data_IF_653038979170
#
_entry.id   IF_653038979170
#
_cell.length_a   1.000
_cell.length_b   1.000
_cell.length_c   1.000
_cell.angle_alpha   90.00
_cell.angle_beta   90.00
_cell.angle_gamma   90.00
#
_symmetry.space_group_name_H-M   'P 1'
#
loop_
_entity.id
_entity.type
_entity.pdbx_description
1 polymer ?
#
# COMPACT_ATOMS: atom_id res chain seq x y z
N UNK A 1 73.26 60.27 66.49
CA UNK A 1 71.66 60.27 67.28
C UNK A 1 71.03 61.52 66.26
N UNK A 2 70.21 62.06 65.89
CA UNK A 2 68.85 60.79 65.79
C UNK A 2 68.60 60.34 64.35
N UNK A 3 67.77 59.38 63.88
CA UNK A 3 67.24 58.91 62.90
C UNK A 3 65.39 60.10 61.99
N UNK A 4 64.51 59.70 60.98
CA UNK A 4 64.35 58.22 60.38
C UNK A 4 64.49 58.33 59.17
N UNK A 5 63.76 57.26 58.43
CA UNK A 5 63.73 56.67 57.19
C UNK A 5 62.56 57.74 57.00
N UNK A 6 62.24 57.89 55.66
CA UNK A 6 61.38 58.18 54.65
C UNK A 6 60.63 56.52 53.93
N UNK A 7 59.34 56.46 54.05
CA UNK A 7 58.61 55.27 53.49
C UNK A 7 58.09 55.08 52.23
N UNK A 8 58.14 53.96 51.33
CA UNK A 8 57.90 53.32 50.11
C UNK A 8 56.36 54.14 49.38
N UNK A 9 56.29 53.99 48.40
CA UNK A 9 55.25 53.66 48.02
C UNK A 9 55.79 53.35 46.57
N UNK A 10 55.44 51.93 45.84
CA UNK A 10 55.57 51.45 44.85
C UNK A 10 54.34 51.01 44.61
N UNK A 11 53.36 51.96 43.48
CA UNK A 11 52.30 51.29 42.76
C UNK A 11 52.57 49.89 41.45
N UNK A 12 51.52 48.91 41.80
CA UNK A 12 51.94 47.92 40.87
C UNK A 12 51.22 48.22 39.92
N UNK A 13 51.76 48.25 38.92
CA UNK A 13 51.22 48.10 37.42
C UNK A 13 50.53 47.03 37.12
N UNK A 14 49.21 46.80 36.95
CA UNK A 14 48.62 45.45 36.68
C UNK A 14 48.98 45.33 35.36
N UNK A 15 49.54 44.36 35.07
CA UNK A 15 49.87 43.62 33.96
C UNK A 15 48.86 42.47 33.25
N UNK A 16 48.05 42.40 32.43
CA UNK A 16 46.97 41.50 32.18
C UNK A 16 47.28 40.43 30.97
N UNK A 17 48.00 39.22 31.27
CA UNK A 17 48.16 38.67 30.82
C UNK A 17 46.92 37.81 30.22
N UNK A 18 46.47 38.27 28.95
CA UNK A 18 45.67 37.80 27.82
C UNK A 18 46.12 36.27 27.58
N UNK A 19 45.39 35.01 28.32
CA UNK A 19 45.33 33.53 28.08
C UNK A 19 44.30 33.40 27.03
N UNK A 20 44.67 33.27 25.78
CA UNK A 20 44.44 32.59 24.84
C UNK A 20 43.71 31.53 24.95
N UNK A 21 42.93 30.93 25.98
CA UNK A 21 42.58 29.46 25.77
C UNK A 21 41.64 29.20 24.29
N UNK A 22 42.21 28.77 23.66
CA UNK A 22 41.57 28.04 22.78
C UNK A 22 40.60 26.78 22.99
N UNK A 23 39.07 27.55 22.73
CA UNK A 23 37.86 26.40 22.99
C UNK A 23 38.08 25.47 21.97
N UNK A 24 38.01 24.36 21.61
CA UNK A 24 37.74 23.52 20.56
C UNK A 24 36.20 23.95 20.32
N UNK A 25 35.81 24.58 19.37
CA UNK A 25 34.78 24.72 18.41
C UNK A 25 34.55 23.50 18.01
N UNK A 26 33.87 22.59 18.80
CA UNK A 26 33.00 21.75 18.93
C UNK A 26 31.83 22.07 17.38
N UNK A 27 31.53 21.86 16.17
CA UNK A 27 30.73 22.28 15.27
C UNK A 27 29.70 21.01 15.84
N UNK A 28 28.72 21.74 15.98
CA UNK A 28 27.48 20.34 16.26
C UNK A 28 27.49 19.52 15.46
N UNK A 29 27.99 18.62 15.17
CA UNK A 29 27.81 16.91 14.30
C UNK A 29 26.00 17.13 14.46
N UNK A 30 25.74 17.40 13.35
CA UNK A 30 23.84 16.98 13.42
C UNK A 30 24.39 15.95 12.70
N UNK A 31 23.55 14.94 13.65
CA UNK A 31 23.66 13.33 13.19
C UNK A 31 23.03 13.08 11.99
N UNK A 32 24.10 12.32 10.68
CA UNK A 32 23.18 12.46 9.84
C UNK A 32 22.59 11.01 8.86
N UNK A 33 21.42 11.13 9.00
CA UNK A 33 20.37 10.45 8.47
C UNK A 33 20.40 9.98 7.26
N UNK A 34 20.64 9.16 6.40
CA UNK A 34 20.09 7.64 6.11
C UNK A 34 18.60 7.48 4.87
N UNK A 35 18.00 6.77 4.67
CA UNK A 35 17.13 6.68 4.31
C UNK A 35 15.90 7.02 5.56
N UNK A 36 15.61 7.84 5.96
CA UNK A 36 16.75 8.73 7.25
C UNK A 36 16.76 10.41 6.32
N UNK A 37 16.20 10.05 5.35
CA UNK A 37 16.65 11.90 5.20
C UNK A 37 15.58 12.94 5.85
N UNK A 38 15.56 14.46 5.50
CA UNK A 38 14.19 14.88 6.52
C UNK A 38 13.29 14.55 6.39
N UNK A 39 12.57 13.64 7.12
CA UNK A 39 11.03 13.82 6.76
C UNK A 39 10.71 14.45 5.98
N UNK A 40 10.10 13.57 5.30
CA UNK A 40 9.24 14.04 3.65
C UNK A 40 8.34 15.17 4.47
N UNK A 41 8.42 16.23 3.85
CA UNK A 41 6.95 17.35 4.01
C UNK A 41 5.37 16.64 4.05
N UNK A 42 4.74 17.32 4.93
CA UNK A 42 3.66 16.75 4.62
C UNK A 42 2.85 17.32 3.36
N UNK A 43 2.33 15.96 2.37
CA UNK A 43 2.12 16.18 1.12
C UNK A 43 2.64 16.23 -0.10
N UNK A 44 4.01 16.06 0.17
CA UNK A 44 5.20 15.52 -0.49
C UNK A 44 5.04 13.60 -0.90
N UNK A 45 5.01 13.38 -1.95
CA UNK A 45 5.12 12.14 -2.43
C UNK A 45 3.78 11.52 -1.63
N UNK A 46 2.90 12.07 -1.98
CA UNK A 46 1.80 11.71 -1.23
C UNK A 46 0.75 10.11 -1.88
N UNK A 47 1.52 10.13 -2.69
CA UNK A 47 1.08 8.66 -3.68
C UNK A 47 2.13 7.46 -2.78
N UNK A 48 3.32 7.62 -1.93
CA UNK A 48 3.79 6.71 -1.69
C UNK A 48 2.71 6.06 -0.35
N UNK A 49 3.21 4.56 -0.31
CA UNK A 49 2.10 4.17 0.85
C UNK A 49 2.71 3.12 1.46
N UNK A 50 2.16 3.28 2.77
CA UNK A 50 3.13 2.02 4.16
C UNK A 50 2.27 0.55 3.55
N UNK A 51 2.49 -0.19 3.65
CA UNK A 51 2.64 -1.63 3.33
C UNK A 51 2.43 -2.32 4.51
N UNK A 52 1.41 -2.63 5.21
CA UNK A 52 1.70 -3.76 6.34
C UNK A 52 1.35 -5.44 5.93
N UNK A 53 1.24 -6.10 6.11
CA UNK A 53 1.68 -7.75 5.58
C UNK A 53 1.66 -8.59 7.07
N UNK A 54 0.73 -8.86 7.07
CA UNK A 54 0.71 -10.09 8.65
C UNK A 54 -0.54 -8.80 9.51
N UNK A 55 -0.63 -9.49 10.32
CA UNK A 55 -1.32 -9.10 11.83
C UNK A 55 -0.25 -8.44 12.99
N UNK A 56 -1.11 -7.67 13.26
CA UNK A 56 0.11 -6.16 14.02
C UNK A 56 1.62 -6.77 14.69
N UNK A 57 1.01 -7.95 15.40
CA UNK A 57 1.94 -8.42 16.61
C UNK A 57 3.51 -8.74 15.83
N UNK A 58 2.95 -9.39 14.53
CA UNK A 58 4.50 -9.84 13.03
C UNK A 58 4.56 -9.21 12.03
N UNK A 59 3.63 -8.20 11.76
CA UNK A 59 3.65 -7.67 10.39
C UNK A 59 4.77 -6.95 10.23
N UNK A 60 5.16 -7.47 8.56
CA UNK A 60 6.03 -6.94 7.71
C UNK A 60 5.61 -5.83 7.42
N UNK A 61 6.39 -4.86 7.25
CA UNK A 61 6.19 -3.11 6.82
C UNK A 61 7.19 -3.29 5.38
N UNK A 62 6.62 -2.95 4.33
CA UNK A 62 6.74 -2.58 2.86
C UNK A 62 6.47 -1.01 3.10
N UNK A 63 7.06 -0.56 1.88
CA UNK A 63 6.75 0.42 1.02
C UNK A 63 6.23 0.10 -0.57
N UNK A 64 4.94 1.15 -0.31
CA UNK A 64 4.34 0.62 -1.97
C UNK A 64 4.27 2.02 -2.85
N UNK A 65 3.69 2.36 -3.97
CA UNK A 65 3.10 3.54 -4.78
C UNK A 65 1.98 3.64 -5.47
N UNK A 66 1.20 4.31 -5.07
CA UNK A 66 -0.22 4.34 -5.52
C UNK A 66 -0.08 4.91 -7.20
N UNK A 67 -0.36 4.13 -8.15
CA UNK A 67 -0.18 4.35 -9.42
C UNK A 67 -1.77 3.99 -10.22
N UNK A 68 -2.72 4.21 -9.27
CA UNK A 68 -3.98 3.93 -9.87
C UNK A 68 -5.14 4.18 -8.99
N UNK A 69 -6.48 4.60 -8.77
CA UNK A 69 -6.80 4.23 -7.98
C UNK A 69 -7.48 2.97 -7.24
N UNK A 70 -6.67 1.89 -7.87
CA UNK A 70 -7.19 0.63 -7.41
C UNK A 70 -5.61 -0.55 -7.00
N UNK A 71 -4.54 0.30 -7.51
CA UNK A 71 -3.28 -0.40 -7.57
C UNK A 71 -2.44 0.58 -6.87
N UNK A 72 -1.45 -0.15 -6.41
CA UNK A 72 -0.73 0.31 -5.76
C UNK A 72 0.68 -0.78 -6.84
N UNK A 73 1.55 0.29 -7.01
CA UNK A 73 2.83 -0.76 -7.31
C UNK A 73 3.73 -1.00 -5.94
N UNK A 74 4.65 -2.17 -5.91
CA UNK A 74 5.47 -2.22 -5.07
C UNK A 74 6.36 -3.55 -5.64
N UNK A 75 7.70 -4.65 -4.70
CA UNK A 75 8.20 -5.78 -5.05
C UNK A 75 7.29 -6.65 -4.62
N UNK A 76 7.07 -7.66 -5.41
CA UNK A 76 7.15 -8.66 -5.04
C UNK A 76 7.35 -9.69 -3.56
N UNK A 77 8.50 -9.48 -3.59
CA UNK A 77 9.31 -10.04 -1.82
C UNK A 77 8.33 -9.54 -0.76
N UNK A 78 7.75 -8.03 -0.72
CA UNK A 78 7.09 -8.07 0.30
C UNK A 78 6.13 -9.08 0.73
N UNK A 79 5.56 -10.08 -0.23
CA UNK A 79 4.10 -10.71 0.09
C UNK A 79 4.69 -11.68 -0.19
N UNK A 80 6.38 -12.23 -0.44
CA UNK A 80 6.83 -14.02 -0.26
C UNK A 80 6.68 -14.43 1.17
N UNK A 81 6.37 -15.80 1.81
CA UNK A 81 6.21 -16.03 2.67
C UNK A 81 7.69 -16.26 3.40
N UNK A 82 8.72 -16.46 2.33
CA UNK A 82 10.07 -16.43 2.54
C UNK A 82 10.89 -15.65 1.81
N UNK A 83 11.35 -15.00 2.46
CA UNK A 83 12.60 -14.28 1.31
C UNK A 83 13.02 -15.16 0.17
N UNK A 84 13.13 -14.38 -0.81
CA UNK A 84 13.45 -14.76 -2.20
C UNK A 84 12.54 -15.99 -2.90
N UNK A 85 11.57 -16.50 -2.33
CA UNK A 85 10.61 -17.39 -2.96
C UNK A 85 9.84 -16.51 -4.21
N UNK A 86 9.15 -17.17 -5.37
CA UNK A 86 8.23 -16.51 -6.26
C UNK A 86 6.77 -16.18 -5.43
N UNK A 87 6.21 -15.39 -5.29
CA UNK A 87 4.43 -15.07 -5.21
C UNK A 87 3.76 -15.38 -6.22
N UNK A 88 2.77 -16.55 -5.43
CA UNK A 88 1.63 -16.80 -6.21
C UNK A 88 0.73 -14.95 -6.43
N UNK A 89 0.15 -15.24 -7.90
CA UNK A 89 -1.01 -14.52 -8.62
C UNK A 89 -2.52 -14.80 -7.74
N UNK A 90 -3.03 -13.94 -7.29
CA UNK A 90 -4.29 -14.05 -6.83
C UNK A 90 -4.37 -13.40 -4.98
N UNK A 91 -5.28 -13.72 -4.33
CA UNK A 91 -5.45 -13.40 -2.87
C UNK A 91 -3.71 -13.69 -2.40
N UNK A 92 -3.80 -11.89 -0.86
CA UNK A 92 -2.08 -12.67 -0.25
C UNK A 92 -2.72 -13.83 0.74
N UNK A 93 -1.32 -14.62 0.93
CA UNK A 93 -1.20 -15.44 1.96
C UNK A 93 -1.46 -14.82 3.42
N UNK A 94 -1.40 -13.77 3.63
CA UNK A 94 -1.71 -13.42 4.95
C UNK A 94 -2.10 -11.57 4.49
N UNK A 95 -3.21 -11.20 5.76
CA UNK A 95 -3.86 -10.22 5.88
C UNK A 95 -2.75 -9.24 5.18
N UNK A 96 -3.41 -8.19 4.77
CA UNK A 96 -2.35 -6.81 4.15
C UNK A 96 -3.09 -5.79 3.50
N UNK A 97 -2.31 -4.55 4.19
CA UNK A 97 -3.02 -3.29 4.12
C UNK A 97 -2.27 -2.15 3.47
N UNK A 98 -3.14 -1.53 3.00
CA UNK A 98 -2.55 -0.14 2.58
C UNK A 98 -2.40 1.22 2.94
N UNK A 99 -1.31 1.94 4.03
CA UNK A 99 -1.83 3.20 5.16
C UNK A 99 -1.63 4.33 3.21
N UNK A 100 -2.63 5.02 3.67
CA UNK A 100 -2.33 6.31 2.77
C UNK A 100 -2.26 7.76 3.27
N UNK A 101 -1.79 8.78 2.73
CA UNK A 101 -1.21 9.73 2.80
C UNK A 101 -2.42 10.86 3.57
N UNK A 102 -3.30 10.61 3.24
CA UNK A 102 -4.94 10.69 3.67
C UNK A 102 -5.44 10.67 4.98
N UNK A 103 -4.52 9.52 5.77
CA UNK A 103 -4.66 8.86 7.28
C UNK A 103 -5.92 7.56 6.60
N UNK A 104 -6.05 7.38 5.54
CA UNK A 104 -7.05 6.15 5.07
C UNK A 104 -5.95 4.73 5.07
N UNK A 105 -6.84 3.80 5.49
CA UNK A 105 -6.46 2.30 5.64
C UNK A 105 -7.20 1.48 4.28
N UNK A 106 -6.54 1.14 3.22
CA UNK A 106 -7.39 0.06 2.51
C UNK A 106 -6.73 -1.12 2.52
N UNK A 107 -7.81 -2.24 2.55
CA UNK A 107 -7.18 -3.52 2.55
C UNK A 107 -6.50 -4.13 0.98
N UNK A 108 -6.04 -5.37 1.00
CA UNK A 108 -5.54 -5.81 -0.51
C UNK A 108 -6.50 -6.86 -0.78
N UNK A 109 -6.64 -6.69 -2.47
CA UNK A 109 -7.53 -7.67 -2.43
C UNK A 109 -7.05 -9.04 -3.77
N UNK A 110 -5.69 -8.48 -4.32
CA UNK A 110 -5.33 -9.30 -5.42
C UNK A 110 -3.80 -8.67 -5.49
N UNK A 111 -3.26 -10.03 -5.72
CA UNK A 111 -1.53 -9.68 -6.04
C UNK A 111 -1.16 -10.20 -7.24
N UNK A 112 -0.72 -9.19 -8.40
CA UNK A 112 -0.43 -9.65 -9.85
C UNK A 112 1.36 -9.63 -9.78
N UNK A 113 2.04 -10.57 -9.38
CA UNK A 113 3.39 -10.34 -9.24
C UNK A 113 3.90 -10.50 -10.69
N UNK A 114 5.13 -10.24 -11.31
CA UNK A 114 6.05 -10.29 -12.62
C UNK A 114 6.99 -11.63 -12.44
N UNK A 115 6.97 -12.16 -12.98
CA UNK A 115 7.77 -13.38 -12.98
C UNK A 115 9.36 -12.84 -13.62
N UNK A 116 9.85 -12.32 -14.36
CA UNK A 116 10.75 -11.85 -15.00
C UNK A 116 11.41 -10.81 -13.82
N UNK A 117 10.84 -10.19 -12.58
CA UNK A 117 11.52 -9.28 -11.63
C UNK A 117 11.02 -8.99 -10.18
N UNK A 118 11.61 -8.61 -9.28
CA UNK A 118 10.67 -8.36 -7.92
C UNK A 118 10.03 -6.87 -8.21
N UNK A 119 8.92 -7.20 -8.71
CA UNK A 119 7.78 -6.42 -8.88
C UNK A 119 6.49 -6.98 -8.61
N UNK A 120 5.56 -6.28 -8.51
CA UNK A 120 3.75 -7.22 -7.95
C UNK A 120 2.99 -5.08 -8.25
N UNK A 121 1.67 -5.28 -8.85
CA UNK A 121 0.62 -4.52 -8.74
C UNK A 121 -0.02 -5.55 -7.73
N UNK A 122 -0.70 -4.63 -6.40
CA UNK A 122 -1.58 -5.06 -5.25
C UNK A 122 -2.59 -3.89 -6.20
N UNK A 123 -4.41 -5.35 -6.05
CA UNK A 123 -5.36 -4.11 -6.16
C UNK A 123 -5.93 -4.26 -4.60
N UNK A 124 -6.29 -2.93 -4.47
CA UNK A 124 -6.89 -2.47 -3.22
C UNK A 124 -8.23 -2.66 -3.50
N UNK A 125 -9.14 -3.20 -2.27
CA UNK A 125 -10.45 -3.56 -2.24
C UNK A 125 -11.79 -2.31 -2.29
N UNK A 126 -11.14 -1.63 -1.92
CA UNK A 126 -11.81 0.51 -2.24
C UNK A 126 -10.77 0.65 -3.32
N UNK A 127 -11.45 1.83 -3.82
CA UNK A 127 -11.09 2.52 -4.81
C UNK A 127 -10.47 3.91 -3.72
N UNK A 128 -9.09 4.42 -4.17
CA UNK A 128 -8.76 5.88 -3.57
C UNK A 128 -8.95 6.75 -4.59
N UNK A 129 -9.95 8.09 -3.86
CA UNK A 129 -10.01 9.14 -5.04
C UNK A 129 -9.69 10.44 -4.31
N UNK A 130 -8.80 10.49 -2.80
CA UNK A 130 -8.77 11.35 -2.31
C UNK A 130 -6.75 11.88 -2.54
N UNK A 131 -6.32 11.12 -3.17
CA UNK A 131 -4.65 11.00 -3.34
C UNK A 131 -4.57 10.82 -4.94
N UNK A 132 -3.90 11.72 -5.63
CA UNK A 132 -3.06 11.74 -6.80
C UNK A 132 -2.38 10.37 -7.13
N UNK A 133 -2.35 9.70 -7.82
CA UNK A 133 -1.52 8.63 -8.74
C UNK A 133 -0.59 9.38 -9.28
N UNK A 134 0.77 8.70 -8.48
CA UNK A 134 2.10 8.39 -9.59
C UNK A 134 2.10 8.44 -11.03
N UNK A 135 3.02 9.04 -11.45
CA UNK A 135 3.11 8.67 -12.67
C UNK A 135 4.57 8.08 -13.24
N UNK A 136 4.41 7.53 -14.25
CA UNK A 136 6.09 6.49 -14.25
C UNK A 136 6.65 7.17 -15.59
N UNK A 137 7.66 7.49 -15.36
CA UNK A 137 9.21 7.37 -16.28
C UNK A 137 8.85 6.47 -17.44
N UNK A 138 8.60 7.19 -18.40
CA UNK A 138 8.77 6.44 -19.91
C UNK A 138 10.32 6.26 -20.62
N UNK A 139 11.29 6.87 -20.13
CA UNK A 139 12.64 6.60 -20.21
C UNK A 139 13.96 6.21 -19.24
N UNK A 140 14.46 5.60 -19.29
CA UNK A 140 15.61 5.33 -19.14
C UNK A 140 16.79 6.64 -17.82
N UNK A 141 16.94 6.40 -16.86
CA UNK A 141 17.67 7.78 -16.52
C UNK A 141 18.78 7.54 -16.80
N UNK A 142 19.46 8.99 -17.21
CA UNK A 142 20.91 8.58 -17.69
C UNK A 142 22.21 8.01 -16.52
N UNK A 143 22.67 7.36 -16.31
CA UNK A 143 24.01 6.68 -15.30
C UNK A 143 24.72 8.17 -14.91
N UNK A 144 24.94 7.97 -13.43
CA UNK A 144 25.51 9.41 -13.06
C UNK A 144 24.38 10.12 -12.45
N UNK A 145 22.90 9.96 -12.94
CA UNK A 145 22.32 10.96 -12.20
C UNK A 145 21.34 10.55 -10.94
N UNK A 146 21.46 11.64 -10.01
CA UNK A 146 20.60 11.85 -9.02
C UNK A 146 19.05 11.30 -9.23
N UNK A 147 19.05 10.76 -8.08
CA UNK A 147 17.58 10.14 -8.37
C UNK A 147 16.88 9.80 -6.74
N UNK A 148 15.81 10.50 -6.11
CA UNK A 148 15.31 10.34 -5.05
C UNK A 148 14.82 8.75 -4.71
N UNK A 149 14.60 8.25 -3.85
CA UNK A 149 14.13 6.86 -3.37
C UNK A 149 13.42 7.48 -2.10
N UNK A 150 12.32 7.11 -1.82
CA UNK A 150 11.45 7.25 -0.42
C UNK A 150 11.12 5.79 -0.25
N UNK A 151 10.65 6.03 1.33
CA UNK A 151 9.95 4.88 1.57
C UNK A 151 9.66 4.81 3.63
N UNK A 152 9.21 4.07 4.12
CA UNK A 152 8.98 3.39 5.87
C UNK A 152 9.45 2.53 5.91
N UNK A 153 10.65 2.16 5.21
CA UNK A 153 11.65 1.63 6.04
C UNK A 153 12.19 1.97 7.10
N UNK A 154 13.14 0.86 7.84
CA UNK A 154 13.95 1.47 9.25
C UNK A 154 14.89 2.36 8.79
N UNK A 155 15.09 3.45 9.80
CA UNK A 155 16.37 4.07 10.21
C UNK A 155 17.53 3.59 10.64
N UNK A 156 18.37 4.14 11.05
CA UNK A 156 19.51 3.98 11.22
C UNK A 156 19.30 3.78 13.13
N UNK A 157 18.14 4.04 13.97
CA UNK A 157 17.88 4.46 15.60
C UNK A 157 16.50 3.76 15.46
N UNK A 158 15.71 3.45 14.44
CA UNK A 158 13.98 3.57 14.07
C UNK A 158 13.51 2.09 13.64
N UNK A 159 12.76 1.21 14.15
CA UNK A 159 12.16 -0.21 13.48
C UNK A 159 11.68 -0.35 12.43
N UNK A 160 10.22 0.38 12.60
CA UNK A 160 9.50 0.89 11.30
C UNK A 160 9.00 1.73 11.91
N UNK A 161 9.39 3.02 10.79
CA UNK A 161 9.26 4.39 10.88
C UNK A 161 7.10 4.36 10.23
N UNK A 162 6.37 5.57 11.10
CA UNK A 162 5.37 5.80 10.61
C UNK A 162 5.57 6.54 9.68
N UNK A 163 6.49 7.28 9.29
CA UNK A 163 6.49 8.60 8.55
C UNK A 163 7.69 8.18 7.19
N UNK A 164 7.30 8.87 6.40
CA UNK A 164 7.69 9.20 4.94
C UNK A 164 9.02 9.61 4.84
N UNK A 165 10.13 8.66 4.72
CA UNK A 165 11.41 9.36 4.38
C UNK A 165 11.71 9.78 2.79
N UNK A 166 12.87 10.24 2.46
CA UNK A 166 13.20 9.99 0.56
C UNK A 166 15.01 10.22 1.30
N UNK A 167 15.91 9.72 0.53
CA UNK A 167 16.57 10.45 0.48
C UNK A 167 17.55 10.21 -1.20
N UNK A 168 18.96 10.88 -1.26
CA UNK A 168 19.59 10.61 -2.86
C UNK A 168 20.34 9.62 -3.15
N UNK A 169 20.10 9.64 -4.33
CA UNK A 169 21.23 8.39 -4.79
C UNK A 169 21.42 8.49 -6.09
N UNK A 170 22.55 8.19 -6.53
CA UNK A 170 23.22 8.17 -7.70
C UNK A 170 23.25 6.88 -8.15
N UNK A 171 22.51 7.06 -9.73
CA UNK A 171 22.44 5.81 -10.59
C UNK A 171 24.16 5.54 -11.18
N UNK A 172 24.07 3.82 -10.96
CA UNK A 172 25.59 3.55 -10.92
C UNK A 172 25.69 2.98 -12.43
N UNK A 173 24.23 1.73 -12.69
CA UNK A 173 24.30 1.44 -13.82
C UNK A 173 22.89 1.09 -13.93
N UNK A 174 22.55 0.74 -15.27
CA UNK A 174 21.09 -0.16 -15.57
C UNK A 174 21.71 -1.62 -16.41
N UNK A 175 20.98 -2.52 -15.63
CA UNK A 175 20.40 -4.02 -16.82
C UNK A 175 18.99 -3.72 -17.32
N UNK A 176 18.66 -4.72 -18.07
CA UNK A 176 17.41 -4.94 -18.81
C UNK A 176 16.12 -4.67 -17.73
N UNK A 177 16.19 -5.11 -16.51
CA UNK A 177 15.15 -4.89 -15.55
C UNK A 177 15.62 -4.66 -14.31
N UNK A 178 16.82 -3.92 -13.85
CA UNK A 178 17.14 -3.47 -12.79
C UNK A 178 17.87 -2.52 -12.90
N UNK A 179 18.30 -1.32 -11.83
CA UNK A 179 19.31 0.43 -11.72
C UNK A 179 19.99 -0.09 -10.61
N UNK A 180 20.90 -0.37 -10.76
CA UNK A 180 21.96 -0.71 -9.51
C UNK A 180 22.37 1.14 -9.18
N UNK A 181 22.57 1.66 -8.14
CA UNK A 181 22.01 2.88 -7.33
C UNK A 181 22.71 3.45 -5.82
N UNK A 182 23.66 4.21 -5.61
CA UNK A 182 24.24 4.15 -4.61
C UNK A 182 23.88 5.72 -3.59
N UNK A 183 23.47 5.21 -2.51
CA UNK A 183 22.59 6.62 -1.60
C UNK A 183 24.59 7.58 -1.26
N UNK A 184 23.81 8.93 -1.62
CA UNK A 184 24.71 9.48 -1.71
C UNK A 184 24.88 10.55 -0.13
N UNK A 185 25.90 10.90 0.76
CA UNK A 185 26.53 11.15 1.48
C UNK A 185 26.11 9.94 2.84
N UNK A 186 25.04 9.89 3.76
CA UNK A 186 24.88 9.12 4.67
C UNK A 186 23.98 8.22 4.13
N UNK A 187 22.88 8.45 2.79
CA UNK A 187 21.67 8.10 2.28
C UNK A 187 21.61 6.39 2.23
N UNK A 188 20.74 5.79 2.66
CA UNK A 188 21.06 4.40 2.51
C UNK A 188 19.44 3.57 2.86
N UNK A 189 18.98 2.92 1.89
CA UNK A 189 17.67 1.97 1.59
C UNK A 189 18.29 0.76 2.81
N UNK A 190 16.77 0.92 3.60
CA UNK A 190 17.09 -0.14 4.81
C UNK A 190 15.56 -1.23 4.78
N UNK A 191 15.33 -2.13 5.66
CA UNK A 191 14.65 -3.02 5.08
C UNK A 191 12.86 -2.22 5.90
N UNK A 192 11.98 -2.45 4.89
CA UNK A 192 11.09 -1.95 4.75
C UNK A 192 10.88 -0.50 3.63
N UNK A 193 11.71 -0.16 3.41
CA UNK A 193 11.71 0.72 1.86
C UNK A 193 11.42 -0.24 0.61
N UNK A 194 11.38 -1.35 0.47
CA UNK A 194 11.44 -2.80 -0.56
C UNK A 194 10.10 -2.28 -0.90
N UNK A 195 9.68 -1.53 -2.18
CA UNK A 195 8.69 -1.52 -2.56
C UNK A 195 8.18 -0.15 -2.87
N UNK A 196 9.05 0.90 -2.57
CA UNK A 196 9.15 1.92 -2.27
C UNK A 196 9.87 2.48 -3.85
N UNK A 197 9.12 4.02 -4.45
CA UNK A 197 9.26 4.56 -5.82
C UNK A 197 11.06 4.96 -5.63
N UNK A 198 12.07 4.64 -6.64
CA UNK A 198 12.80 5.63 -7.25
C UNK A 198 12.24 6.40 -8.27
N UNK A 199 12.61 8.07 -8.07
CA UNK A 199 12.30 9.10 -8.46
C UNK A 199 12.87 9.95 -9.39
N UNK A 200 12.49 10.26 -10.65
CA UNK A 200 13.76 11.23 -11.22
C UNK A 200 13.16 12.65 -10.68
N UNK A 201 13.54 13.89 -10.97
CA UNK A 201 13.75 14.97 -10.86
C UNK A 201 12.57 15.59 -11.11
N UNK A 202 11.39 14.95 -11.73
CA UNK A 202 9.90 15.72 -12.29
C UNK A 202 9.06 14.85 -11.53
N UNK A 203 9.80 13.80 -10.15
CA UNK A 203 8.66 12.79 -9.72
C UNK A 203 8.31 11.52 -9.75
N UNK A 204 8.76 11.50 -11.37
CA UNK A 204 8.37 10.03 -11.87
C UNK A 204 8.88 8.81 -11.53
N UNK A 205 8.20 7.72 -11.52
CA UNK A 205 8.98 6.12 -10.90
C UNK A 205 9.96 5.90 -12.37
N UNK A 206 10.97 5.81 -11.94
CA UNK A 206 11.80 5.10 -12.69
C UNK A 206 12.39 3.73 -12.30
N UNK A 207 12.01 3.78 -10.72
CA UNK A 207 12.03 2.18 -10.72
C UNK A 207 11.42 1.62 -9.14
N UNK A 208 11.40 0.06 -8.75
CA UNK A 208 11.33 0.11 -7.35
C UNK A 208 11.95 -0.52 -6.52
N UNK A 209 12.13 -0.43 -5.32
CA UNK A 209 13.58 -0.49 -4.06
C UNK A 209 12.59 -1.99 -4.18
N UNK A 210 14.03 -2.80 -4.24
CA UNK A 210 14.14 -4.44 -4.03
C UNK A 210 15.02 -4.31 -2.78
N UNK A 211 16.28 -4.66 -3.01
CA UNK A 211 17.24 -5.05 -2.29
C UNK A 211 18.41 -4.12 -1.61
N UNK A 212 18.92 -3.90 -0.81
CA UNK A 212 20.29 -3.04 -0.53
C UNK A 212 21.33 -3.91 0.82
N UNK A 213 22.40 -3.22 0.51
CA UNK A 213 23.27 -3.89 1.45
C UNK A 213 23.00 -3.53 3.00
N UNK A 214 22.54 -2.85 3.45
CA UNK A 214 21.87 -2.29 4.59
C UNK A 214 22.76 -1.04 5.51
N UNK A 215 23.68 -1.22 4.83
CA UNK A 215 24.75 -0.54 5.53
C UNK A 215 24.65 0.61 6.50
N UNK A 216 24.69 0.76 7.39
CA UNK A 216 23.91 1.73 8.46
C UNK A 216 22.73 1.16 9.23
N UNK A 217 21.69 0.52 8.77
CA UNK A 217 20.52 0.36 9.18
C UNK A 217 20.37 -0.53 10.11
N UNK A 218 19.46 0.26 11.28
CA UNK A 218 19.32 -0.44 12.55
C UNK A 218 19.35 -1.90 12.10
N UNK A 219 19.89 -2.65 13.38
CA UNK A 219 19.91 -4.00 13.25
C UNK A 219 21.01 -4.19 12.15
N UNK A 220 21.64 -3.85 11.66
CA UNK A 220 22.75 -4.20 10.70
C UNK A 220 24.03 -4.46 10.94
N UNK A 221 25.02 -5.74 10.61
CA UNK A 221 26.12 -5.32 11.05
C UNK A 221 27.18 -4.25 11.43
N UNK A 222 28.07 -3.54 12.56
CA UNK A 222 28.31 -2.19 12.38
C UNK A 222 29.65 -2.22 11.22
N UNK A 223 30.08 -3.32 10.58
CA UNK A 223 31.28 -3.89 9.89
C UNK A 223 30.46 -3.24 8.25
N UNK A 224 29.26 -3.35 8.11
CA UNK A 224 28.65 -3.38 7.10
C UNK A 224 28.22 -1.41 6.40
N UNK A 225 29.35 -0.99 5.62
CA UNK A 225 29.18 0.12 5.46
C UNK A 225 28.63 0.68 3.80
N UNK A 226 28.26 -0.55 3.32
CA UNK A 226 27.60 -0.59 2.07
C UNK A 226 26.59 0.50 1.62
N UNK A 227 26.49 1.16 1.08
CA UNK A 227 25.33 2.33 0.95
C UNK A 227 24.43 1.54 -0.20
N UNK A 228 24.98 0.71 -1.35
CA UNK A 228 24.26 0.70 -2.66
C UNK A 228 22.87 -0.27 -2.57
N UNK A 229 22.43 -0.15 -3.74
CA UNK A 229 21.08 -0.85 -3.54
C UNK A 229 20.79 -1.31 -5.16
N UNK A 230 19.52 -2.02 -5.51
CA UNK A 230 18.80 -2.34 -6.50
C UNK A 230 17.44 -2.05 -6.58
N UNK A 231 17.13 -1.13 -7.52
CA UNK A 231 15.92 -1.00 -7.78
C UNK A 231 15.51 -1.65 -9.11
N UNK A 232 13.78 -2.10 -9.84
CA UNK A 232 13.69 -2.97 -10.34
C UNK A 232 13.24 -1.87 -11.40
N UNK A 233 13.38 -1.71 -12.70
CA UNK A 233 13.28 -0.83 -13.84
C UNK A 233 11.68 -1.10 -14.38
N UNK A 234 11.17 -0.13 -14.69
CA UNK A 234 9.72 0.28 -14.90
C UNK A 234 9.15 0.47 -16.13
N UNK A 235 10.19 1.34 -16.68
CA UNK A 235 10.43 2.01 -18.30
C UNK A 235 9.32 1.11 -19.33
N UNK A 236 9.84 -0.33 -19.18
CA UNK A 236 9.46 -0.99 -20.60
C UNK A 236 7.88 -2.11 -20.10
N UNK A 237 7.44 -1.96 -18.91
CA UNK A 237 5.97 -2.16 -18.19
C UNK A 237 5.00 -1.72 -19.37
N UNK A 238 4.92 -1.07 -19.60
CA UNK A 238 3.59 0.46 -19.80
C UNK A 238 2.43 -1.10 -20.53
N UNK A 239 2.95 -2.12 -21.37
CA UNK A 239 1.75 -3.14 -21.53
C UNK A 239 1.12 -4.05 -20.94
N UNK A 240 2.26 -3.86 -19.72
CA UNK A 240 1.64 -5.03 -18.47
C UNK A 240 0.84 -4.20 -17.62
N UNK A 241 0.99 -2.54 -17.42
CA UNK A 241 0.27 -2.01 -16.56
C UNK A 241 -0.80 -1.77 -17.35
N UNK A 242 -0.96 -1.40 -18.37
CA UNK A 242 -2.35 -0.95 -19.28
C UNK A 242 -3.26 -2.45 -18.44
N UNK A 243 -2.75 -3.45 -19.50
CA UNK A 243 -3.39 -4.96 -19.10
C UNK A 243 -3.82 -5.16 -17.45
N UNK A 244 -3.05 -5.08 -16.83
CA UNK A 244 -3.81 -5.37 -15.65
C UNK A 244 -4.48 -4.23 -15.04
N UNK A 245 -4.11 -2.58 -14.93
CA UNK A 245 -5.47 -2.03 -14.65
C UNK A 245 -6.48 -1.83 -15.14
N UNK A 246 -6.61 -2.46 -16.39
CA UNK A 246 -8.10 -2.61 -16.92
C UNK A 246 -8.96 -3.80 -16.71
N UNK A 247 -8.16 -4.80 -16.08
CA UNK A 247 -8.54 -6.47 -15.46
C UNK A 247 -9.18 -5.94 -14.21
N UNK A 248 -10.53 -6.40 -14.11
CA UNK A 248 -11.42 -6.59 -13.85
C UNK A 248 -11.35 -8.13 -12.74
N UNK A 249 -11.40 -8.00 -11.06
CA UNK A 249 -11.04 -8.94 -9.99
C UNK A 249 -12.52 -9.85 -10.46
N UNK A 250 -12.12 -11.06 -10.24
CA UNK A 250 -12.82 -12.34 -10.38
C UNK A 250 -12.73 -13.22 -9.49
N UNK A 251 -13.89 -13.73 -8.55
CA UNK A 251 -13.69 -14.77 -7.63
C UNK A 251 -15.15 -14.79 -6.56
N UNK A 252 -15.28 -16.14 -6.19
CA UNK A 252 -16.25 -16.01 -5.40
C UNK A 252 -16.60 -15.29 -4.05
N UNK A 253 -17.62 -14.75 -3.44
CA UNK A 253 -18.28 -14.09 -2.77
C UNK A 253 -18.66 -14.73 -1.86
N UNK A 254 -18.17 -14.71 -0.82
CA UNK A 254 -18.47 -16.03 0.15
C UNK A 254 -19.18 -15.38 1.60
N UNK A 255 -20.22 -15.82 1.98
CA UNK A 255 -20.89 -15.60 3.20
C UNK A 255 -20.25 -15.65 4.65
N UNK A 256 -20.06 -14.55 5.38
CA UNK A 256 -18.86 -14.90 6.16
C UNK A 256 -19.45 -15.30 7.58
N UNK A 257 -20.93 -16.19 7.30
CA UNK A 257 -21.80 -16.60 8.41
C UNK A 257 -21.94 -18.24 8.01
N UNK A 258 -22.26 -18.52 7.35
CA UNK A 258 -22.13 -20.35 6.47
C UNK A 258 -20.80 -20.14 5.37
N UNK A 259 -20.25 -19.97 5.63
CA UNK A 259 -19.12 -20.23 4.77
C UNK A 259 -19.62 -20.52 3.29
N UNK A 260 -20.70 -20.10 2.82
CA UNK A 260 -21.20 -20.41 1.79
C UNK A 260 -20.70 -19.65 0.58
N UNK A 261 -21.10 -19.43 -1.14
CA UNK A 261 -20.89 -18.74 -2.26
C UNK A 261 -22.32 -18.26 -2.50
N UNK A 262 -21.90 -16.57 -2.68
CA UNK A 262 -23.33 -16.43 -3.63
C UNK A 262 -23.19 -17.24 -5.01
N UNK A 263 -24.47 -16.87 -5.36
CA UNK A 263 -24.81 -17.65 -6.68
C UNK A 263 -26.42 -16.97 -7.44
N UNK A 264 -26.24 -17.63 -8.76
CA UNK A 264 -27.36 -17.37 -9.62
C UNK A 264 -28.05 -18.72 -9.34
N UNK A 265 -29.40 -18.30 -9.18
CA UNK A 265 -30.14 -20.02 -9.17
C UNK A 265 -30.15 -20.67 -10.61
N UNK A 266 -30.11 -21.75 -10.63
CA UNK A 266 -30.03 -22.95 -11.72
C UNK A 266 -29.58 -22.52 -12.83
N UNK A 267 -28.29 -21.89 -12.44
CA UNK A 267 -27.05 -21.27 -13.79
C UNK A 267 -27.91 -20.09 -14.83
N UNK A 268 -29.08 -20.04 -14.42
CA UNK A 268 -29.99 -19.04 -15.88
C UNK A 268 -29.36 -17.85 -15.65
N UNK A 269 -29.14 -17.46 -17.21
CA UNK A 269 -28.99 -16.17 -18.23
C UNK A 269 -29.63 -15.03 -18.17
N UNK A 270 -31.15 -15.42 -17.43
CA UNK A 270 -31.86 -13.81 -17.41
C UNK A 270 -32.07 -12.82 -16.61
N UNK A 271 -32.82 -12.10 -16.73
CA UNK A 271 -33.18 -10.80 -15.96
C UNK A 271 -34.24 -11.21 -15.04
N UNK A 272 -34.11 -10.99 -13.45
CA UNK A 272 -35.12 -11.68 -12.56
C UNK A 272 -34.77 -12.90 -12.22
N UNK A 273 -33.74 -13.55 -12.84
CA UNK A 273 -33.01 -14.78 -11.98
C UNK A 273 -32.53 -14.43 -10.31
N UNK A 274 -33.29 -15.42 -9.64
CA UNK A 274 -32.88 -15.20 -7.99
C UNK A 274 -30.99 -15.37 -7.99
N UNK A 275 -30.86 -14.56 -6.87
CA UNK A 275 -29.74 -14.82 -6.08
C UNK A 275 -29.97 -15.22 -4.94
N UNK A 276 -28.83 -16.18 -4.79
CA UNK A 276 -29.09 -17.25 -3.72
C UNK A 276 -27.32 -17.63 -2.59
N UNK A 277 -27.16 -18.40 -1.61
CA UNK A 277 -26.25 -19.08 -1.19
C UNK A 277 -25.96 -20.31 -1.50
N UNK A 278 -24.93 -21.11 -2.15
CA UNK A 278 -25.15 -22.74 -2.39
C UNK A 278 -23.45 -22.59 -1.67
N UNK A 279 -23.43 -24.26 -1.53
CA UNK A 279 -22.28 -24.87 -1.08
C UNK A 279 -21.07 -24.09 -1.85
N UNK A 280 -19.93 -23.63 -1.87
CA UNK A 280 -19.10 -23.19 -2.75
C UNK A 280 -18.00 -24.70 -4.16
N UNK A 281 -18.38 -24.29 -4.88
CA UNK A 281 -17.74 -24.71 -6.64
C UNK A 281 -17.28 -24.15 -7.22
N UNK A 282 -16.00 -24.58 -8.16
CA UNK A 282 -15.46 -23.92 -8.74
C UNK A 282 -16.65 -23.53 -10.49
N UNK A 283 -17.82 -23.09 -10.04
CA UNK A 283 -18.44 -23.20 -11.16
C UNK A 283 -18.83 -20.85 -11.51
N UNK A 284 -18.57 -20.64 -13.32
CA UNK A 284 -19.13 -19.49 -13.60
C UNK A 284 -20.05 -18.67 -12.51
N UNK A 285 -21.14 -19.41 -12.34
CA UNK A 285 -22.13 -19.29 -11.57
C UNK A 285 -22.11 -18.67 -10.15
N UNK A 286 -21.04 -19.03 -9.62
CA UNK A 286 -20.61 -18.41 -8.09
C UNK A 286 -19.70 -17.57 -8.26
N UNK A 287 -18.96 -16.62 -9.39
CA UNK A 287 -18.14 -16.05 -9.17
C UNK A 287 -18.59 -14.87 -10.01
N UNK A 288 -18.56 -13.96 -9.68
CA UNK A 288 -18.45 -12.61 -9.47
C UNK A 288 -17.41 -11.52 -10.04
N UNK A 289 -17.64 -10.42 -10.68
CA UNK A 289 -16.43 -9.85 -11.36
C UNK A 289 -16.76 -8.39 -10.83
N UNK A 290 -15.86 -8.03 -10.10
CA UNK A 290 -15.65 -6.25 -9.58
C UNK A 290 -15.40 -5.22 -10.64
N UNK A 291 -16.58 -4.56 -11.14
CA UNK A 291 -16.32 -3.47 -12.24
C UNK A 291 -16.19 -2.09 -11.57
N UNK A 292 -15.59 -1.10 -11.61
CA UNK A 292 -15.85 0.29 -10.89
C UNK A 292 -16.54 0.65 -11.58
N UNK A 293 -17.53 1.19 -11.49
CA UNK A 293 -18.33 2.28 -12.42
C UNK A 293 -18.02 3.66 -12.61
N UNK A 294 -16.64 4.45 -11.82
CA UNK A 294 -16.83 5.30 -11.07
C UNK A 294 -17.63 5.93 -9.92
N UNK A 295 -19.04 5.45 -9.89
CA UNK A 295 -19.89 5.96 -8.67
C UNK A 295 -20.69 4.50 -7.96
N UNK A 296 -19.18 3.65 -7.46
CA UNK A 296 -19.95 2.45 -7.07
C UNK A 296 -19.46 1.14 -8.28
N UNK A 297 -19.76 0.13 -6.96
CA UNK A 297 -19.03 -1.56 -7.86
C UNK A 297 -20.56 -1.72 -8.30
N UNK A 298 -20.20 -2.29 -9.70
CA UNK A 298 -20.91 -3.14 -10.06
C UNK A 298 -20.13 -4.60 -9.84
N UNK A 299 -21.47 -5.51 -9.68
CA UNK A 299 -20.82 -7.29 -9.46
C UNK A 299 -21.55 -7.58 -9.89
N UNK A 300 -20.90 -8.09 -11.15
CA UNK A 300 -21.12 -8.86 -12.10
C UNK A 300 -21.13 -10.36 -12.41
N UNK A 301 -22.16 -11.13 -12.36
CA UNK A 301 -22.05 -12.71 -12.95
C UNK A 301 -20.85 -12.90 -13.57
N UNK A 302 -20.31 -14.02 -13.06
CA UNK A 302 -19.17 -14.32 -14.59
C UNK A 302 -19.81 -15.44 -15.31
N UNK A 303 -20.98 -15.77 -15.14
CA UNK A 303 -21.55 -16.89 -16.18
C UNK A 303 -22.44 -16.12 -16.82
N UNK A 304 -23.09 -15.31 -16.81
CA UNK A 304 -24.26 -14.41 -17.35
C UNK A 304 -23.68 -12.96 -17.89
N UNK A 305 -22.42 -12.16 -17.19
CA UNK A 305 -22.01 -10.66 -17.28
C UNK A 305 -22.99 -9.88 -16.84
N UNK A 306 -24.25 -10.45 -16.11
CA UNK A 306 -25.43 -9.64 -15.84
C UNK A 306 -25.07 -9.05 -13.97
N UNK A 307 -25.51 -8.35 -13.23
CA UNK A 307 -24.90 -7.31 -12.35
C UNK A 307 -26.16 -7.63 -11.56
N UNK A 308 -25.59 -8.04 -10.14
CA UNK A 308 -26.57 -8.06 -9.24
C UNK A 308 -27.12 -6.73 -8.64
N UNK A 309 -28.47 -6.59 -8.44
CA UNK A 309 -29.58 -6.16 -8.01
C UNK A 309 -30.37 -6.21 -7.27
N UNK A 310 -30.98 -4.79 -6.17
CA UNK A 310 -32.26 -5.10 -5.16
C UNK A 310 -33.08 -5.06 -6.33
N UNK A 311 -34.25 -5.93 -6.47
CA UNK A 311 -35.50 -5.73 -7.55
C UNK A 311 -35.91 -4.72 -7.35
N UNK A 312 -36.85 -4.21 -8.22
CA UNK A 312 -37.78 -2.95 -8.47
C UNK A 312 -38.08 -1.87 -8.03
N UNK A 313 -36.34 -1.46 -7.23
CA UNK A 313 -35.82 -0.24 -6.69
C UNK A 313 -36.65 -0.53 -5.42
N UNK A 314 -36.69 -1.82 -4.82
CA UNK A 314 -36.90 -1.70 -3.12
C UNK A 314 -36.61 -1.19 -2.16
N UNK A 315 -36.61 -0.61 -1.34
CA UNK A 315 -35.90 -0.15 -0.37
C UNK A 315 -36.24 -1.07 1.38
N UNK A 316 -37.20 -1.76 1.57
CA UNK A 316 -37.49 -2.20 2.78
C UNK A 316 -36.51 -3.45 2.92
N UNK A 317 -36.30 -3.91 4.58
CA UNK A 317 -35.84 -4.82 4.66
C UNK A 317 -36.60 -6.27 4.22
N UNK A 318 -35.82 -6.85 3.79
CA UNK A 318 -36.18 -8.03 2.85
C UNK A 318 -36.28 -8.27 1.40
N UNK A 319 -36.24 -6.96 1.11
CA UNK A 319 -36.40 -7.15 -0.63
C UNK A 319 -35.58 -7.80 -1.04
N UNK A 320 -36.03 -8.15 -2.45
CA UNK A 320 -34.84 -9.84 -2.71
C UNK A 320 -33.72 -8.94 -3.52
N UNK A 321 -32.31 -10.00 -3.52
CA UNK A 321 -31.65 -9.33 -4.57
C UNK A 321 -31.84 -10.29 -5.89
N UNK A 322 -31.32 -10.02 -6.88
CA UNK A 322 -31.75 -10.80 -8.42
C UNK A 322 -30.32 -10.47 -9.48
N UNK A 323 -30.12 -10.92 -10.53
CA UNK A 323 -29.69 -10.56 -11.69
C UNK A 323 -30.49 -9.75 -12.49
N UNK A 324 -29.96 -8.42 -12.83
CA UNK A 324 -30.68 -7.42 -14.00
C UNK A 324 -29.45 -6.88 -14.98
N UNK A 325 -29.93 -6.65 -16.22
CA UNK A 325 -28.88 -6.18 -17.16
C UNK A 325 -28.45 -5.23 -16.25
N UNK A 326 -27.11 -4.89 -17.03
CA UNK A 326 -26.31 -3.73 -16.15
C UNK A 326 -26.64 -2.32 -16.56
N UNK A 327 -26.83 -1.39 -16.06
CA UNK A 327 -27.15 -0.19 -16.16
C UNK A 327 -26.75 1.09 -15.31
N UNK A 328 -26.88 1.83 -14.96
CA UNK A 328 -26.26 3.16 -14.83
C UNK A 328 -27.39 3.57 -13.43
N UNK A 329 -27.94 2.32 -12.46
CA UNK A 329 -28.93 2.85 -11.65
C UNK A 329 -28.10 2.41 -10.55
N UNK A 330 -28.77 2.95 -9.15
CA UNK A 330 -28.18 2.96 -7.99
C UNK A 330 -28.32 1.66 -7.22
N UNK A 331 -29.80 1.01 -7.73
CA UNK A 331 -29.94 -0.17 -7.30
C UNK A 331 -29.15 -1.50 -7.77
N UNK A 332 -28.02 -1.24 -8.38
CA UNK A 332 -26.93 -2.56 -8.71
C UNK A 332 -25.48 -1.65 -8.74
N UNK A 333 -25.90 -0.58 -8.19
CA UNK A 333 -24.53 -0.41 -7.53
C UNK A 333 -24.47 -0.38 -5.88
N UNK A 334 -22.54 -0.87 -5.57
CA UNK A 334 -22.54 -1.59 -4.32
C UNK A 334 -21.63 -0.58 -3.62
N UNK A 335 -21.48 -0.25 -2.70
CA UNK A 335 -20.28 0.25 -1.50
C UNK A 335 -19.66 -1.08 -1.07
N UNK A 336 -18.49 -1.02 -0.65
CA UNK A 336 -17.89 -2.30 -0.36
C UNK A 336 -17.13 -1.64 0.99
N UNK A 337 -17.81 -2.03 2.36
CA UNK A 337 -17.77 -1.48 3.67
C UNK A 337 -17.15 -2.17 4.42
N UNK A 338 -15.95 -2.00 4.88
CA UNK A 338 -15.34 -2.56 5.95
C UNK A 338 -16.19 -2.99 7.06
N UNK A 339 -16.32 -4.37 7.49
CA UNK A 339 -17.02 -5.05 8.46
C UNK A 339 -16.13 -5.75 9.35
N UNK A 340 -16.44 -6.39 10.35
CA UNK A 340 -15.94 -7.17 11.55
C UNK A 340 -15.22 -8.65 10.70
N UNK A 341 -16.08 -9.30 10.38
CA UNK A 341 -15.53 -10.28 9.66
C UNK A 341 -15.12 -10.62 7.82
N UNK A 342 -15.68 -9.33 7.11
CA UNK A 342 -15.22 -8.92 5.76
C UNK A 342 -16.24 -7.97 5.11
N UNK A 343 -16.70 -7.79 4.42
CA UNK A 343 -17.23 -6.15 3.77
C UNK A 343 -19.36 -6.57 3.60
N UNK A 344 -19.46 -5.58 4.33
CA UNK A 344 -20.86 -4.93 3.88
C UNK A 344 -20.93 -5.06 2.09
N UNK A 345 -21.93 -5.24 1.47
CA UNK A 345 -22.24 -4.57 0.19
C UNK A 345 -23.29 -3.92 0.60
N UNK A 346 -23.03 -2.66 0.50
CA UNK A 346 -24.33 -1.88 0.55
C UNK A 346 -24.72 -1.11 -0.34
N UNK A 347 -25.53 -1.27 -0.54
CA UNK A 347 -26.65 -0.98 -2.00
C UNK A 347 -26.95 1.05 -1.99
N UNK A 348 -26.36 1.20 -2.92
CA UNK A 348 -26.40 2.76 -3.49
C UNK A 348 -27.70 3.24 -3.39
N UNK A 349 -28.83 2.62 -3.72
CA UNK A 349 -30.35 3.07 -3.64
C UNK A 349 -30.92 3.07 -2.47
N UNK A 350 -30.66 1.80 -1.48
CA UNK A 350 -31.49 2.10 -0.32
C UNK A 350 -30.29 2.25 0.72
N UNK A 351 -29.08 2.16 0.80
CA UNK A 351 -27.95 2.13 1.74
C UNK A 351 -27.87 0.53 2.93
N UNK A 352 -29.13 0.03 2.44
CA UNK A 352 -28.71 -1.44 3.18
C UNK A 352 -27.70 -2.01 2.66
N UNK A 353 -27.42 -3.43 3.63
CA UNK A 353 -26.95 -4.24 3.39
C UNK A 353 -27.02 -5.84 2.41
N UNK A 354 -26.47 -6.29 1.68
CA UNK A 354 -26.59 -7.89 0.81
C UNK A 354 -26.60 -8.83 2.23
N UNK A 355 -27.38 -9.44 2.39
CA UNK A 355 -28.40 -10.45 3.65
C UNK A 355 -28.59 -11.87 2.86
N UNK A 356 -28.40 -12.92 3.88
CA UNK A 356 -28.50 -14.37 3.60
C UNK A 356 -30.12 -13.93 4.71
N UNK A 357 -31.18 -14.58 3.79
CA UNK A 357 -32.52 -14.28 4.64
C UNK A 357 -32.47 -15.09 6.23
N UNK A 358 -33.28 -14.66 7.24
CA UNK A 358 -32.83 -15.42 8.37
C UNK A 358 -31.78 -15.69 8.44
N UNK A 359 -30.58 -15.75 8.24
CA UNK A 359 -29.27 -15.47 8.31
C UNK A 359 -29.31 -17.76 8.00
N UNK A 360 -29.94 -18.07 7.29
CA UNK A 360 -30.11 -19.36 7.53
C UNK A 360 -28.62 -19.76 6.34
N UNK A 361 -27.96 -21.10 6.86
CA UNK A 361 -26.89 -21.76 6.36
C UNK A 361 -27.34 -22.94 5.26
N UNK A 362 -28.54 -22.97 4.77
CA UNK A 362 -28.64 -24.17 3.54
C UNK A 362 -28.21 -23.42 2.18
N UNK A 363 -27.92 -24.70 1.77
CA UNK A 363 -27.90 -24.61 0.16
C UNK A 363 -29.37 -24.09 0.02
N UNK A 364 -29.37 -23.39 -1.37
CA UNK A 364 -30.95 -22.42 -1.75
C UNK A 364 -31.56 -21.23 -0.72
N UNK A 365 -31.00 -20.94 0.51
CA UNK A 365 -31.46 -19.68 1.34
C UNK A 365 -31.50 -18.35 -0.01
N UNK A 366 -32.16 -17.37 0.06
CA UNK A 366 -31.95 -16.16 -0.94
C UNK A 366 -31.23 -15.45 -0.24
N UNK A 367 -31.01 -14.76 -1.03
CA UNK A 367 -30.07 -13.50 -1.13
C UNK A 367 -31.35 -12.38 -0.61
N UNK A 368 -31.02 -11.35 0.38
CA UNK A 368 -31.41 -10.10 0.43
C UNK A 368 -31.20 -8.90 0.45
N UNK A 369 -31.76 -7.48 0.73
CA UNK A 369 -31.45 -6.43 1.34
C UNK A 369 -31.74 -6.73 2.98
N UNK A 370 -30.61 -6.27 4.21
CA UNK A 370 -31.23 -5.69 5.22
C UNK A 370 -30.91 -4.55 5.84
N UNK A 371 -30.98 -3.90 6.78
CA UNK A 371 -30.61 -2.72 7.61
C UNK A 371 -29.25 -3.04 8.39
N UNK A 372 -28.31 -2.57 7.59
CA UNK A 372 -26.39 -2.64 8.34
C UNK A 372 -26.41 -3.04 9.39
N UNK A 373 -25.84 -3.79 10.00
CA UNK A 373 -25.49 -3.99 11.42
C UNK A 373 -24.22 -4.98 11.67
N UNK A 374 -23.79 -5.39 12.78
CA UNK A 374 -22.89 -6.08 12.96
C UNK A 374 -22.87 -7.60 13.04
N UNK A 375 -23.20 -8.25 12.00
CA UNK A 375 -23.20 -10.03 12.16
C UNK A 375 -22.99 -10.12 10.78
N UNK A 376 -22.65 -11.46 10.89
CA UNK A 376 -21.45 -12.09 9.96
C UNK A 376 -22.65 -12.76 8.82
N UNK A 377 -23.57 -12.70 8.85
CA UNK A 377 -24.63 -12.67 7.55
C UNK A 377 -24.68 -11.72 6.74
N UNK A 378 -24.61 -10.68 6.91
CA UNK A 378 -24.34 -9.50 6.14
C UNK A 378 -22.90 -9.34 5.47
N UNK A 379 -22.24 -9.72 5.67
CA UNK A 379 -20.28 -9.68 5.83
C UNK A 379 -20.36 -10.88 3.98
N UNK A 380 -19.21 -10.47 3.70
CA UNK A 380 -19.03 -11.56 2.46
C UNK A 380 -17.50 -11.03 2.22
N UNK A 381 -16.91 -11.99 2.16
CA UNK A 381 -15.51 -12.02 1.61
C UNK A 381 -14.85 -12.66 0.73
N UNK A 382 -14.15 -11.73 0.26
CA UNK A 382 -13.68 -12.25 -1.11
C UNK A 382 -12.50 -12.87 -1.29
N UNK A 383 -12.84 -14.09 -2.34
CA UNK A 383 -11.78 -15.14 -2.61
C UNK A 383 -11.47 -15.19 -3.58
N UNK A 384 -10.11 -15.56 -4.15
CA UNK A 384 -9.62 -15.97 -5.12
C UNK A 384 -9.42 -17.52 -5.78
#
# INVERSE_FOLDING_TARGET
MPAPRPRTARTPGLLTVLTMVLLPLAMPVTPAMAVSGPETAAGQLAAVVKLAIGDEDHARACTGTLIHQLWVLTAASCFAATPGTPVPAGRPALKATAALSDGTTADILEIVPRDDRDLALIRLVTPVTTVRPAIRALGLPAVSTDLTAAGFGRTRTEWVPDKLRSGTFTLDASTPTGLGITGKGTDVLCKGDTGGPLLNADGQIVGVNSRSWQGGCLGSPAAETRTSALSVRVDDLASWFQQTQTADWKGPLVNANSGKCLEIENSLRTDGARVQQWTCRDMPTMRWNLHWAGNGWEVRNVNSGICLEIEDSQMTDGARAQQWTCHDMPTMRWDLVKGKWGYWLKNRNSGKCLEIEDSQMIDGARAQQWTCHDMPTLEWTFTS
#
